data_IF_277472510486
#
_entry.id   IF_277472510486
#
_cell.length_a   1.000
_cell.length_b   1.000
_cell.length_c   1.000
_cell.angle_alpha   90.00
_cell.angle_beta   90.00
_cell.angle_gamma   90.00
#
_symmetry.space_group_name_H-M   'P 1'
#
loop_
_entity.id
_entity.type
_entity.pdbx_description
1 polymer ?
#
# COMPACT_ATOMS: atom_id res chain seq x y z
N UNK A 1 -7.98 -14.25 7.91
CA UNK A 1 -8.28 -14.35 6.16
C UNK A 1 -9.02 -12.97 5.85
N UNK A 2 -8.09 -12.34 4.71
CA UNK A 2 -8.58 -11.36 4.44
C UNK A 2 -9.65 -11.40 3.39
N UNK A 3 -10.11 -10.63 2.87
CA UNK A 3 -11.12 -10.48 1.77
C UNK A 3 -10.86 -9.30 0.68
N UNK A 4 -11.13 -9.38 -0.55
CA UNK A 4 -11.29 -7.94 -1.36
C UNK A 4 -12.43 -7.16 -0.70
N UNK A 5 -11.94 -6.11 -0.88
CA UNK A 5 -12.71 -4.62 -0.37
C UNK A 5 -12.42 -4.47 1.57
N UNK A 6 -12.02 -5.40 1.87
CA UNK A 6 -11.13 -5.32 3.23
C UNK A 6 -10.78 -4.10 3.65
N UNK A 7 -10.90 -2.88 4.67
CA UNK A 7 -9.95 -2.15 4.55
C UNK A 7 -9.17 -2.68 6.55
N UNK A 8 -8.23 -2.28 5.81
CA UNK A 8 -6.83 -2.63 6.43
C UNK A 8 -6.04 -1.31 7.03
N UNK A 9 -5.40 -1.50 8.53
CA UNK A 9 -4.43 -0.75 8.71
C UNK A 9 -2.89 -1.33 8.12
N UNK A 10 -2.54 -0.67 7.64
CA UNK A 10 -1.09 -1.26 6.93
C UNK A 10 0.23 0.40 7.64
N UNK A 11 1.37 -0.28 7.53
CA UNK A 11 2.61 0.57 7.84
C UNK A 11 3.42 0.63 6.65
N UNK A 12 3.62 1.92 6.16
CA UNK A 12 4.51 2.15 5.61
C UNK A 12 5.98 1.27 5.53
N UNK A 13 6.66 0.05 4.88
CA UNK A 13 7.74 -0.80 5.42
C UNK A 13 9.22 0.12 4.86
N UNK A 14 9.05 0.35 3.28
CA UNK A 14 9.61 1.34 2.14
C UNK A 14 8.70 1.64 1.12
N UNK A 15 9.29 2.65 0.94
CA UNK A 15 9.24 3.43 -0.38
C UNK A 15 10.35 3.40 -1.53
N UNK A 16 9.57 3.04 -2.85
CA UNK A 16 10.20 2.64 -3.45
C UNK A 16 9.31 4.17 -5.23
N UNK A 17 10.60 4.06 -6.10
CA UNK A 17 10.12 5.21 -6.93
C UNK A 17 8.70 4.57 -7.80
N UNK A 18 8.56 3.71 -7.42
CA UNK A 18 7.13 3.26 -8.35
C UNK A 18 6.20 3.04 -7.49
N UNK A 19 6.51 3.00 -6.38
CA UNK A 19 5.52 2.35 -5.07
C UNK A 19 5.97 2.42 -3.52
N UNK A 20 4.73 2.39 -2.71
CA UNK A 20 4.99 1.70 -1.37
C UNK A 20 4.49 0.44 -0.97
N UNK A 21 5.62 -0.36 -0.08
CA UNK A 21 6.11 -1.70 0.70
C UNK A 21 4.98 -1.67 1.81
N UNK A 22 3.87 -1.82 2.31
CA UNK A 22 3.27 -2.15 3.17
C UNK A 22 3.06 -2.78 3.92
N UNK A 23 3.29 -2.93 5.03
CA UNK A 23 2.89 -4.28 6.44
C UNK A 23 1.70 -4.10 7.01
N UNK A 24 0.84 -4.99 6.83
CA UNK A 24 -0.86 -5.19 7.83
C UNK A 24 -0.87 -6.25 8.68
N UNK A 25 0.44 -6.48 9.04
CA UNK A 25 0.27 -8.23 9.83
C UNK A 25 -0.37 -9.62 9.11
N UNK A 26 0.33 -9.51 7.90
CA UNK A 26 -0.11 -10.32 6.71
C UNK A 26 1.24 -11.32 6.60
N UNK A 27 1.15 -12.58 5.97
CA UNK A 27 2.27 -13.27 5.88
C UNK A 27 3.30 -12.84 4.59
N UNK A 28 2.41 -11.87 3.65
CA UNK A 28 2.93 -11.31 2.45
C UNK A 28 3.02 -9.75 2.62
N UNK A 29 3.35 -8.97 1.96
CA UNK A 29 3.44 -7.57 2.36
C UNK A 29 3.30 -6.79 0.87
N UNK A 30 2.35 -6.21 1.12
CA UNK A 30 0.94 -5.60 -0.02
C UNK A 30 2.60 -4.13 -0.57
N UNK A 31 1.87 -4.39 -1.94
CA UNK A 31 2.48 -3.42 -3.18
C UNK A 31 1.48 -2.71 -3.08
N UNK A 32 1.97 -1.26 -3.01
CA UNK A 32 0.70 -0.13 -3.76
C UNK A 32 2.00 0.13 -4.79
N UNK A 33 1.09 0.29 -5.91
CA UNK A 33 1.87 0.93 -6.85
C UNK A 33 1.43 2.50 -7.09
N UNK A 34 2.51 3.20 -7.91
CA UNK A 34 2.18 4.69 -7.68
C UNK A 34 1.17 5.01 -8.62
N UNK A 35 0.75 4.15 -9.72
CA UNK A 35 -0.92 3.95 -10.61
C UNK A 35 -1.79 3.96 -9.90
N UNK A 36 -1.91 3.27 -8.73
CA UNK A 36 -2.85 2.89 -8.15
C UNK A 36 -3.61 4.45 -7.07
N UNK A 37 -2.51 5.26 -6.75
CA UNK A 37 -2.67 6.47 -6.46
C UNK A 37 -3.50 7.29 -7.17
N UNK A 38 -4.54 7.59 -6.79
CA UNK A 38 -5.68 8.35 -7.34
C UNK A 38 -5.29 9.97 -7.07
N UNK A 39 -4.60 10.00 -6.09
CA UNK A 39 -4.51 12.06 -6.22
C UNK A 39 -3.70 12.48 -7.38
N UNK A 40 -3.90 12.65 -8.74
CA UNK A 40 -3.51 12.98 -9.84
C UNK A 40 -2.07 13.10 -10.06
N UNK A 41 -1.20 13.91 -10.64
CA UNK A 41 -0.02 13.42 -11.16
C UNK A 41 0.95 13.65 -10.35
N UNK A 42 1.28 11.97 -9.58
CA UNK A 42 2.26 11.98 -8.62
C UNK A 42 3.34 11.89 -9.04
N UNK A 43 4.62 12.67 -8.66
CA UNK A 43 6.14 12.53 -9.23
C UNK A 43 6.63 11.81 -8.31
N UNK A 44 6.59 11.69 -7.23
CA UNK A 44 7.15 10.85 -5.96
C UNK A 44 6.05 10.34 -4.95
N UNK A 45 5.69 8.87 -4.80
CA UNK A 45 5.13 8.36 -3.67
C UNK A 45 5.73 8.77 -2.10
N UNK A 46 7.08 9.29 -1.88
CA UNK A 46 7.23 10.11 -0.63
C UNK A 46 6.76 11.19 0.02
N UNK A 47 6.42 11.49 -1.33
CA UNK A 47 5.39 13.12 -0.55
C UNK A 47 4.31 12.98 -0.28
N UNK A 48 3.70 11.54 -0.28
CA UNK A 48 2.00 11.40 -0.29
C UNK A 48 2.14 9.79 1.34
N UNK A 49 3.36 8.99 0.88
CA UNK A 49 3.25 8.39 2.10
C UNK A 49 5.10 8.49 2.88
N UNK A 50 4.80 8.24 3.58
CA UNK A 50 6.28 7.98 4.28
C UNK A 50 6.79 6.73 5.53
N UNK A 51 7.93 6.29 5.47
CA UNK A 51 7.83 5.46 5.93
C UNK A 51 8.05 5.27 7.78
N UNK A 52 7.13 4.12 7.97
CA UNK A 52 6.65 4.20 9.31
C UNK A 52 5.52 4.58 9.78
N UNK A 53 4.72 5.60 8.35
CA UNK A 53 3.55 5.88 8.70
C UNK A 53 2.33 5.13 8.49
N UNK A 54 0.96 4.67 9.14
CA UNK A 54 0.16 4.00 9.70
C UNK A 54 -1.16 4.73 8.40
N UNK A 55 -1.60 3.74 7.32
CA UNK A 55 -2.41 3.87 6.56
C UNK A 55 -3.07 3.62 6.40
N UNK A 56 -4.45 3.61 6.41
CA UNK A 56 -5.62 2.66 6.08
C UNK A 56 -5.62 2.73 4.51
N UNK A 57 -5.75 1.19 4.13
CA UNK A 57 -5.44 0.36 2.65
C UNK A 57 -6.71 -0.41 2.65
N UNK A 58 -7.53 -0.30 1.31
CA UNK A 58 -8.74 -1.27 0.91
C UNK A 58 -8.27 -2.21 0.19
N UNK A 59 -8.11 -3.16 0.47
CA UNK A 59 -7.78 -4.47 -0.39
C UNK A 59 -8.62 -4.16 -1.98
N UNK A 60 -8.00 -4.17 -2.74
CA UNK A 60 -8.54 -4.57 -4.36
C UNK A 60 -8.15 -5.53 -4.94
N UNK A 61 -7.41 -6.38 -4.05
CA UNK A 61 -7.17 -8.27 -4.92
C UNK A 61 -5.98 -8.92 -4.09
N UNK A 62 -6.69 -9.90 -4.22
CA UNK A 62 -5.95 -10.86 -3.59
C UNK A 62 -5.32 -12.08 -4.22
N UNK A 63 -4.40 -12.34 -5.04
CA UNK A 63 -3.58 -13.40 -5.78
C UNK A 63 -3.47 -14.32 -4.84
N UNK A 64 -3.88 -15.52 -4.37
CA UNK A 64 -2.90 -16.78 -3.73
C UNK A 64 -2.59 -17.37 -4.95
N UNK A 65 -1.54 -17.34 -5.11
CA UNK A 65 -0.86 -18.34 -6.34
C UNK A 65 -0.52 -19.70 -5.01
#
# INVERSE_FOLDING_TARGET
DFNVGDTVTAKVKSIASYGAFMDFGAQTDGLLHISQLSVGYIKDVSEILKPGQEVEVRITNISAE
#
